data_IF_292632104236
#
_entry.id   IF_292632104236
#
_cell.length_a   1.000
_cell.length_b   1.000
_cell.length_c   1.000
_cell.angle_alpha   90.00
_cell.angle_beta   90.00
_cell.angle_gamma   90.00
#
_symmetry.space_group_name_H-M   'P 1'
#
loop_
_entity.id
_entity.type
_entity.pdbx_description
1 polymer ?
#
# COMPACT_ATOMS: atom_id res chain seq x y z
N UNK A 1 9.55 -4.81 -28.13
CA UNK A 1 8.18 -4.70 -26.86
C UNK A 1 8.61 -4.98 -25.19
N UNK A 2 9.20 -3.96 -25.19
CA UNK A 2 9.65 -3.22 -23.74
C UNK A 2 8.20 -2.89 -22.57
N UNK A 3 7.62 -4.09 -21.81
CA UNK A 3 7.13 -3.82 -20.58
C UNK A 3 7.92 -3.78 -19.22
N UNK A 4 9.14 -3.57 -19.37
CA UNK A 4 9.81 -3.52 -18.10
C UNK A 4 9.78 -1.76 -17.73
N UNK A 5 9.43 -0.92 -18.55
CA UNK A 5 9.32 0.74 -18.03
C UNK A 5 8.14 0.72 -17.33
N UNK A 6 7.13 -0.31 -17.32
CA UNK A 6 6.09 0.32 -16.74
C UNK A 6 5.58 -0.27 -14.72
N UNK A 7 6.39 -1.18 -14.79
CA UNK A 7 6.27 -2.05 -13.30
C UNK A 7 6.98 -0.65 -12.37
N UNK A 8 8.15 -0.33 -12.31
CA UNK A 8 8.69 0.75 -11.56
C UNK A 8 7.89 2.02 -11.26
N UNK A 9 7.50 2.43 -11.96
CA UNK A 9 6.52 3.67 -11.96
C UNK A 9 5.19 3.63 -10.94
N UNK A 10 4.73 2.26 -11.08
CA UNK A 10 3.07 1.43 -10.97
C UNK A 10 4.18 1.19 -9.23
N UNK A 11 5.22 0.92 -9.19
CA UNK A 11 5.52 0.29 -7.65
C UNK A 11 6.54 2.02 -6.81
N UNK A 12 6.66 2.49 -7.31
CA UNK A 12 6.82 4.21 -6.82
C UNK A 12 5.65 4.70 -6.44
N UNK A 13 4.56 4.71 -7.24
CA UNK A 13 3.18 5.02 -6.80
C UNK A 13 2.37 4.62 -6.13
N UNK A 14 2.54 2.85 -5.89
CA UNK A 14 2.00 2.51 -4.51
C UNK A 14 2.72 2.40 -3.58
N UNK A 15 3.64 3.19 -3.07
CA UNK A 15 4.60 3.22 -2.28
C UNK A 15 3.86 4.53 -1.58
N UNK A 16 3.83 5.16 -2.63
CA UNK A 16 3.64 6.79 -2.29
C UNK A 16 1.76 6.58 -1.98
N UNK A 17 1.33 5.97 -2.16
CA UNK A 17 -0.24 5.50 -2.26
C UNK A 17 -0.42 5.36 -0.67
N UNK A 18 0.41 4.41 -0.51
CA UNK A 18 0.50 3.20 0.81
C UNK A 18 0.81 4.63 2.06
N UNK A 19 1.89 4.68 1.77
CA UNK A 19 2.53 6.09 2.74
C UNK A 19 1.23 7.11 2.85
N UNK A 20 0.65 7.37 2.04
CA UNK A 20 -0.98 8.63 2.44
C UNK A 20 -2.00 7.79 3.29
N UNK A 21 -2.34 6.85 2.82
CA UNK A 21 -2.88 5.63 3.66
C UNK A 21 -2.05 5.88 4.98
N UNK A 22 -1.18 5.75 5.25
CA UNK A 22 -0.28 5.46 6.65
C UNK A 22 -0.70 6.95 6.96
N UNK A 23 -0.10 7.60 6.85
CA UNK A 23 0.08 9.16 7.75
C UNK A 23 -1.64 9.29 7.77
N UNK A 24 -2.42 8.92 6.45
CA UNK A 24 -4.01 9.13 7.14
C UNK A 24 -4.06 8.65 8.22
N UNK A 25 -4.19 7.52 8.15
CA UNK A 25 -4.37 6.31 9.84
C UNK A 25 -3.73 6.97 10.67
N UNK A 26 -2.69 7.43 10.99
CA UNK A 26 -2.03 8.13 11.64
C UNK A 26 -2.71 9.34 12.30
N UNK A 27 -3.44 10.20 11.73
CA UNK A 27 -3.45 11.42 12.10
C UNK A 27 -5.44 11.67 12.46
N UNK A 28 -6.33 10.61 11.63
CA UNK A 28 -7.29 10.71 11.49
C UNK A 28 -8.05 9.12 10.93
N UNK A 29 -7.88 8.09 12.44
CA UNK A 29 -8.43 7.15 11.90
C UNK A 29 -9.85 6.52 11.77
N UNK A 30 -10.38 7.16 10.29
CA UNK A 30 -11.57 6.79 10.67
C UNK A 30 -12.20 5.06 9.71
N UNK A 31 -13.46 5.12 10.06
CA UNK A 31 -13.76 4.17 9.04
C UNK A 31 -13.54 3.87 7.44
N UNK A 32 -13.94 5.02 6.73
CA UNK A 32 -13.81 5.37 5.65
C UNK A 32 -12.20 5.10 5.12
N UNK A 33 -11.44 5.81 5.97
CA UNK A 33 -9.55 5.99 5.84
C UNK A 33 -9.51 4.27 5.79
N UNK A 34 -9.73 3.70 6.71
CA UNK A 34 -9.37 2.13 6.84
C UNK A 34 -10.40 1.57 5.54
N UNK A 35 -11.01 1.68 4.84
CA UNK A 35 -11.93 0.99 4.01
C UNK A 35 -10.76 1.50 2.95
N UNK A 36 -10.52 2.61 2.68
CA UNK A 36 -9.83 3.07 1.49
C UNK A 36 -8.39 2.33 1.54
N UNK A 37 -7.77 2.59 2.95
CA UNK A 37 -6.44 1.91 2.76
C UNK A 37 -6.46 0.39 2.44
N UNK A 38 -7.70 -0.53 3.13
CA UNK A 38 -7.47 -2.27 2.62
C UNK A 38 -7.97 -2.22 1.55
N UNK A 39 -8.55 -1.39 0.68
CA UNK A 39 -8.73 -0.90 -0.96
C UNK A 39 -7.46 -1.41 -1.49
N UNK A 40 -6.67 0.16 -0.89
CA UNK A 40 -5.30 -0.04 -1.55
C UNK A 40 -4.54 -1.26 -0.95
N UNK A 41 -4.39 -1.73 0.07
CA UNK A 41 -3.77 -2.98 0.04
C UNK A 41 -4.37 -4.09 -0.74
N UNK A 42 -5.51 -4.29 -1.20
CA UNK A 42 -5.80 -5.14 -1.99
C UNK A 42 -5.53 -5.24 -3.79
N UNK A 43 -5.64 -3.51 -4.43
CA UNK A 43 -5.06 -3.03 -5.58
C UNK A 43 -3.23 -3.68 -5.46
N UNK A 44 -2.47 -3.60 -4.60
CA UNK A 44 -1.34 -3.22 -4.81
C UNK A 44 -1.17 -5.53 -4.51
N UNK A 45 -1.53 -5.61 -3.50
CA UNK A 45 -1.46 -7.09 -3.68
C UNK A 45 -1.94 -8.00 -4.85
N UNK A 46 -2.87 -7.49 -5.71
CA UNK A 46 -3.63 -7.93 -6.84
C UNK A 46 -2.27 -7.41 -8.22
N UNK A 47 -2.30 -6.62 -7.95
CA UNK A 47 -1.83 -5.77 -9.41
C UNK A 47 -0.32 -5.19 -9.56
N UNK A 48 0.72 -5.27 -8.17
CA UNK A 48 1.88 -5.71 -7.97
C UNK A 48 2.60 -6.93 -7.45
N UNK A 49 4.01 -6.90 -8.37
CA UNK A 49 5.05 -8.00 -7.28
C UNK A 49 5.70 -6.96 -6.23
N UNK A 50 4.31 -6.90 -5.14
CA UNK A 50 5.06 -5.86 -3.68
C UNK A 50 5.77 -7.18 -3.19
N UNK A 51 5.79 -8.27 -2.87
CA UNK A 51 6.84 -9.59 -2.38
C UNK A 51 8.15 -9.10 -3.12
N UNK A 52 8.35 -8.65 -4.01
CA UNK A 52 9.99 -8.59 -4.95
C UNK A 52 10.62 -7.07 -4.74
N UNK A 53 9.65 -6.25 -4.02
CA UNK A 53 10.17 -5.01 -3.77
C UNK A 53 10.47 -4.81 -2.02
N UNK A 54 11.48 -4.57 -1.34
CA UNK A 54 11.35 -4.74 -0.36
C UNK A 54 11.00 -3.46 0.41
N UNK A 55 10.81 -2.43 -0.07
CA UNK A 55 10.70 -1.07 0.30
C UNK A 55 9.02 -0.92 0.23
N UNK A 56 8.07 -1.87 -1.07
CA UNK A 56 6.70 -1.32 -0.43
C UNK A 56 6.35 -2.96 -0.18
N UNK A 57 6.55 -4.03 -0.06
CA UNK A 57 6.50 -5.04 1.23
C UNK A 57 6.67 -4.62 2.28
N UNK A 58 8.00 -3.74 2.87
CA UNK A 58 7.88 -3.63 4.16
C UNK A 58 6.11 -2.19 4.61
N UNK A 59 6.17 -1.16 3.53
CA UNK A 59 5.29 -0.66 3.50
C UNK A 59 3.85 -1.32 3.39
N UNK A 60 3.70 -2.37 2.94
CA UNK A 60 2.35 -2.93 2.51
C UNK A 60 2.18 -3.68 3.99
N UNK A 61 3.10 -4.43 4.51
CA UNK A 61 3.29 -5.39 6.17
C UNK A 61 2.96 -3.97 7.00
N UNK A 62 3.39 -2.67 7.25
CA UNK A 62 3.37 -1.68 8.08
C UNK A 62 1.83 -2.03 7.54
N UNK A 63 1.13 -0.90 6.70
CA UNK A 63 -0.37 -0.67 6.78
C UNK A 63 -1.46 -1.63 7.14
N UNK A 64 -0.51 -3.07 6.89
CA UNK A 64 -2.15 -4.45 7.43
C UNK A 64 -1.73 -3.87 9.19
N UNK A 65 -0.50 -3.74 9.65
CA UNK A 65 -0.45 -3.89 11.18
C UNK A 65 -1.00 -2.67 11.56
N UNK A 66 -1.46 -1.89 10.80
CA UNK A 66 -2.25 -0.85 11.39
C UNK A 66 -3.60 -0.60 11.16
N UNK A 67 -3.99 -1.77 10.44
CA UNK A 67 -5.47 -1.99 10.05
C UNK A 67 -5.81 -3.10 10.70
N UNK A 68 -5.01 -4.06 11.33
CA UNK A 68 -5.26 -5.50 11.70
C UNK A 68 -5.04 -5.60 13.42
N UNK A 69 -4.09 -4.62 13.75
CA UNK A 69 -3.26 -4.56 15.10
C UNK A 69 -4.43 -3.55 15.77
N UNK A 70 -5.97 -3.96 15.52
CA UNK A 70 -7.19 -2.82 16.10
C UNK A 70 -8.08 -3.70 16.57
N UNK A 71 -7.26 -4.95 17.54
CA UNK A 71 -7.86 -6.05 17.65
C UNK A 71 -7.53 -5.91 19.37
#
# INVERSE_FOLDING_TARGET
>A
MNQSCNDGRNITEAILQVHVCIATLKQHKTKQVTKEAKKVLTVIRKNLNWENSPELSQKVHLLQGMLYKAV
#
